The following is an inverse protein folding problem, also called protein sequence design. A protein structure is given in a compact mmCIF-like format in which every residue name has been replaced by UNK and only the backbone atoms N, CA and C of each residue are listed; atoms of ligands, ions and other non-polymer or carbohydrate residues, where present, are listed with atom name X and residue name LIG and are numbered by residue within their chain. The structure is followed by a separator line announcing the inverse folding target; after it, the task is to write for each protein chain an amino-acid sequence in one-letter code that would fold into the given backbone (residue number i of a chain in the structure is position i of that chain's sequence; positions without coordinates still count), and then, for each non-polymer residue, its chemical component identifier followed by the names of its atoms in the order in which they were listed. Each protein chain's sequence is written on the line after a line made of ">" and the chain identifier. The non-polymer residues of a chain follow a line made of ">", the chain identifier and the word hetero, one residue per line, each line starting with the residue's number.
data_IF_546848828767
#
_entry.id   IF_546848828767
#
_cell.length_a   1.000
_cell.length_b   1.000
_cell.length_c   1.000
_cell.angle_alpha   90.00
_cell.angle_beta   90.00
_cell.angle_gamma   90.00
#
_symmetry.space_group_name_H-M   'P 1'
#
loop_
_entity.id
_entity.type
_entity.pdbx_description
1 polymer ?
#
# COMPACT_ATOMS: atom_id res chain seq x y z
N UNK A 1 13.58 2.58 -5.26
CA UNK A 1 14.14 3.08 -3.80
C UNK A 1 13.45 2.33 -2.93
N UNK A 2 13.69 2.06 -2.19
CA UNK A 2 13.48 0.72 -0.89
C UNK A 2 13.26 0.94 0.57
N UNK A 3 12.05 0.80 1.40
CA UNK A 3 11.18 1.28 2.28
C UNK A 3 12.06 -0.07 3.50
N UNK A 4 12.12 -0.21 4.66
CA UNK A 4 12.59 -1.14 5.28
C UNK A 4 11.98 -0.39 6.61
N UNK A 5 11.09 -1.19 7.31
CA UNK A 5 10.23 -1.04 8.88
C UNK A 5 10.58 -1.81 9.21
N UNK A 6 11.46 -2.07 10.51
CA UNK A 6 11.58 -2.99 11.59
C UNK A 6 11.30 -2.59 12.75
N UNK A 7 10.62 -3.40 13.81
CA UNK A 7 10.38 -3.68 14.70
C UNK A 7 11.36 -4.11 16.22
N UNK A 8 11.88 -3.25 17.29
CA UNK A 8 12.77 -3.73 17.91
C UNK A 8 11.49 -4.94 19.18
N UNK A 9 12.25 -5.66 19.32
CA UNK A 9 11.53 -7.10 20.59
C UNK A 9 11.99 -6.84 21.76
N UNK A 10 11.34 -6.41 22.81
CA UNK A 10 11.58 -6.47 24.18
C UNK A 10 12.77 -7.26 24.61
N UNK A 11 13.57 -7.76 23.80
CA UNK A 11 15.12 -8.47 24.25
C UNK A 11 16.06 -7.80 23.19
N UNK A 12 15.52 -6.70 22.88
CA UNK A 12 16.43 -5.73 21.50
C UNK A 12 17.03 -6.14 20.18
N UNK A 13 16.47 -7.42 20.42
CA UNK A 13 16.58 -7.83 18.68
C UNK A 13 15.62 -7.06 17.48
N UNK A 14 16.66 -6.39 16.72
CA UNK A 14 15.55 -6.01 15.39
C UNK A 14 15.12 -7.17 14.65
N UNK A 15 13.88 -6.99 14.42
CA UNK A 15 13.28 -7.39 13.54
C UNK A 15 12.98 -7.10 12.30
N UNK A 16 13.16 -7.62 10.95
CA UNK A 16 12.73 -6.70 10.04
C UNK A 16 11.38 -7.34 9.77
N UNK A 17 10.02 -6.12 9.72
CA UNK A 17 8.83 -6.37 9.27
C UNK A 17 8.38 -6.55 8.20
N UNK A 18 8.90 -5.95 7.22
CA UNK A 18 8.80 -5.71 5.83
C UNK A 18 9.72 -4.56 5.37
N UNK A 19 10.01 -5.04 3.53
CA UNK A 19 10.76 -4.16 2.91
C UNK A 19 9.60 -4.15 1.81
N UNK A 20 9.62 -3.09 1.29
CA UNK A 20 9.08 -2.14 0.02
C UNK A 20 9.55 -1.56 -0.70
N UNK A 21 9.21 -1.79 -2.12
CA UNK A 21 10.02 -0.78 -2.77
C UNK A 21 8.99 0.22 -3.58
N UNK A 22 9.33 0.78 -4.08
CA UNK A 22 8.70 1.81 -4.93
C UNK A 22 8.33 1.33 -6.01
N UNK A 23 6.30 1.43 -6.34
CA UNK A 23 5.71 0.30 -7.31
C UNK A 23 6.23 1.14 -8.30
N UNK A 24 6.50 2.05 -8.14
CA UNK A 24 6.73 2.86 -9.77
C UNK A 24 8.23 3.88 -9.64
N UNK A 25 8.69 4.16 -11.01
CA UNK A 25 10.08 4.90 -10.72
C UNK A 25 9.18 5.87 -11.18
N UNK A 26 10.11 7.07 -10.33
CA UNK A 26 9.46 8.38 -10.03
C UNK A 26 10.77 9.60 -10.12
N UNK A 27 10.32 10.92 -10.92
CA UNK A 27 10.61 11.81 -11.36
C UNK A 27 11.83 12.74 -9.93
N UNK A 28 11.48 12.42 -8.76
CA UNK A 28 12.18 12.68 -7.22
C UNK A 28 12.12 11.56 -6.07
N UNK A 29 13.32 11.77 -5.81
CA UNK A 29 13.52 11.13 -4.60
C UNK A 29 12.59 10.97 -3.34
N UNK A 30 11.81 12.23 -3.19
CA UNK A 30 10.30 12.41 -2.14
C UNK A 30 9.69 11.46 -2.90
N UNK A 31 9.17 11.73 -4.00
CA UNK A 31 7.74 11.11 -4.55
C UNK A 31 7.96 9.27 -4.24
N UNK A 32 9.50 8.63 -4.44
CA UNK A 32 9.58 7.37 -4.50
C UNK A 32 9.72 7.01 -2.69
N UNK A 33 10.39 7.49 -2.20
CA UNK A 33 9.88 7.53 -0.79
C UNK A 33 8.66 7.40 -0.01
N UNK A 34 8.15 8.28 -0.93
CA UNK A 34 6.66 8.55 -0.16
C UNK A 34 5.81 7.22 -0.97
N UNK A 35 6.53 6.78 -1.85
CA UNK A 35 5.36 5.66 -2.62
C UNK A 35 5.72 4.64 -1.84
N UNK A 36 7.39 4.47 -1.31
CA UNK A 36 7.28 3.25 -0.91
C UNK A 36 6.99 3.19 0.75
N UNK A 37 7.26 4.23 1.18
CA UNK A 37 6.45 4.36 2.90
C UNK A 37 4.98 3.94 3.09
N UNK A 38 3.96 4.57 1.85
CA UNK A 38 2.87 4.38 1.78
C UNK A 38 2.81 2.82 1.78
N UNK A 39 3.56 1.66 0.87
CA UNK A 39 3.08 0.67 0.24
C UNK A 39 3.67 -0.20 0.97
N UNK A 40 4.87 0.20 2.12
CA UNK A 40 5.04 -0.57 3.16
C UNK A 40 4.25 -0.30 4.59
N UNK A 41 3.55 0.61 5.02
CA UNK A 41 2.55 1.44 5.58
C UNK A 41 1.40 0.55 5.71
N UNK A 42 1.08 0.71 4.12
CA UNK A 42 -0.21 -0.23 4.01
C UNK A 42 -0.09 -2.05 3.79
N UNK A 43 0.72 -2.23 3.60
CA UNK A 43 1.20 -3.81 3.97
C UNK A 43 1.36 -4.34 5.37
N UNK A 44 1.77 -2.95 5.95
CA UNK A 44 1.78 -3.35 7.72
C UNK A 44 1.00 -3.54 8.14
N UNK A 45 -0.24 -2.70 8.01
CA UNK A 45 -1.57 -2.19 8.26
C UNK A 45 -2.54 -3.76 8.32
N UNK A 46 -2.23 -4.11 6.86
CA UNK A 46 -2.92 -5.46 6.31
C UNK A 46 -2.28 -6.48 7.25
N UNK A 47 -1.06 -6.93 7.41
CA UNK A 47 -0.59 -8.30 8.03
C UNK A 47 -0.76 -8.19 9.29
N UNK A 48 -0.71 -6.82 10.14
CA UNK A 48 -0.75 -7.04 11.87
C UNK A 48 -1.89 -5.84 12.28
N UNK A 49 -3.31 -6.64 11.36
CA UNK A 49 -4.16 -5.51 11.74
C UNK A 49 -4.36 -5.21 13.14
N UNK A 50 -4.46 -6.20 13.90
CA UNK A 50 -4.77 -6.35 15.26
C UNK A 50 -4.12 -5.45 15.68
N UNK A 51 -2.27 -5.51 15.93
CA UNK A 51 -1.43 -5.05 16.78
C UNK A 51 -1.56 -3.64 16.23
N UNK A 52 -2.19 -2.96 14.91
CA UNK A 52 -2.37 -1.70 14.63
C UNK A 52 -3.58 -1.32 15.42
N UNK A 53 -4.38 -1.95 15.52
CA UNK A 53 -5.91 -1.30 15.97
C UNK A 53 -5.71 -0.70 17.35
N UNK A 54 -4.39 -0.77 18.12
CA UNK A 54 -4.21 -0.28 19.37
C UNK A 54 -3.38 0.81 19.02
N UNK A 55 -2.73 1.47 17.69
CA UNK A 55 -2.04 2.30 17.34
C UNK A 55 -3.03 3.59 16.91
N UNK A 56 -1.87 4.75 17.05
CA UNK A 56 -2.73 5.66 16.12
C UNK A 56 -2.67 5.69 14.57
N UNK A 57 -2.37 4.34 13.89
CA UNK A 57 -2.26 3.85 12.91
C UNK A 57 -4.04 3.10 12.58
N UNK A 58 -4.59 3.06 13.38
CA UNK A 58 -6.04 2.01 13.61
C UNK A 58 -7.06 2.79 12.42
N UNK A 59 -6.84 4.21 12.20
CA UNK A 59 -8.02 4.25 11.12
C UNK A 59 -6.89 4.09 9.39
N UNK A 60 -6.48 3.72 9.36
CA UNK A 60 -5.84 3.68 8.04
C UNK A 60 -6.15 2.28 7.45
N UNK A 61 -6.77 2.68 5.86
CA UNK A 61 -7.18 1.83 5.41
C UNK A 61 -6.36 0.29 5.42
N UNK A 62 -7.05 -0.70 5.52
CA UNK A 62 -6.28 -1.69 5.37
C UNK A 62 -7.16 -2.69 4.53
N UNK A 63 -6.49 -3.25 3.74
CA UNK A 63 -6.93 -4.11 2.35
C UNK A 63 -6.99 -5.70 3.11
N UNK A 64 -8.41 -6.99 3.17
CA UNK A 64 -7.86 -7.87 3.54
C UNK A 64 -7.17 -8.47 1.93
N UNK A 65 -6.37 -9.90 2.47
CA UNK A 65 -5.19 -10.45 1.75
C UNK A 65 -5.99 -11.23 0.67
N UNK A 66 -7.76 -11.51 1.02
CA UNK A 66 -8.43 -12.12 0.01
C UNK A 66 -9.78 -11.11 -0.52
N UNK A 67 -9.44 -9.67 -0.50
CA UNK A 67 -10.80 -9.24 -1.07
C UNK A 67 -10.25 -7.62 -1.49
N UNK A 68 -10.95 -6.76 -2.61
CA UNK A 68 -10.63 -5.66 -3.21
C UNK A 68 -10.74 -4.63 -2.14
N UNK A 69 -11.75 -5.27 -0.84
CA UNK A 69 -12.62 -4.15 -0.01
C UNK A 69 -11.23 -3.46 0.56
N UNK A 70 -10.98 -2.27 0.88
CA UNK A 70 -10.34 -1.84 2.56
C UNK A 70 -11.57 -1.75 3.43
N UNK A 71 -10.57 -2.17 4.57
CA UNK A 71 -11.48 -1.87 5.68
C UNK A 71 -10.59 -0.81 6.98
N UNK A 72 -11.68 -0.38 7.51
CA UNK A 72 -11.12 1.06 8.53
C UNK A 72 -12.23 0.46 9.85
N UNK A 73 -11.50 0.70 10.75
CA UNK A 73 -11.60 0.27 12.52
C UNK A 73 -12.40 1.25 12.23
N UNK A 74 -14.28 1.34 12.96
CA UNK A 74 -14.70 1.64 13.62
C UNK A 74 -14.80 2.78 14.81
N UNK A 75 -14.50 4.12 14.66
CA UNK A 75 -14.10 4.65 15.48
C UNK A 75 -15.85 4.83 16.63
N UNK A 76 -16.53 4.15 17.07
CA UNK A 76 -17.18 4.07 17.63
C UNK A 76 -17.34 5.12 19.48
N UNK A 77 -15.67 4.84 19.74
CA UNK A 77 -15.23 5.76 20.61
C UNK A 77 -15.22 7.10 20.39
N UNK A 78 -15.12 7.91 19.47
CA UNK A 78 -15.34 8.91 18.69
C UNK A 78 -16.58 9.81 18.56
N UNK A 79 -17.00 10.69 19.15
CA UNK A 79 -18.35 11.42 19.33
C UNK A 79 -18.28 12.32 17.82
N UNK A 80 -18.36 11.62 16.68
CA UNK A 80 -18.31 12.36 15.55
C UNK A 80 -19.15 11.78 14.58
N UNK A 81 -20.34 12.29 14.33
CA UNK A 81 -21.45 11.59 13.68
C UNK A 81 -20.92 11.59 11.91
N UNK A 82 -19.56 12.51 11.83
CA UNK A 82 -19.92 12.78 10.19
C UNK A 82 -18.11 11.38 10.12
N UNK A 83 -17.82 11.02 11.21
CA UNK A 83 -16.50 10.06 11.11
C UNK A 83 -16.24 9.21 10.88
N UNK A 84 -17.46 8.80 10.68
CA UNK A 84 -18.43 7.32 9.84
C UNK A 84 -18.10 7.25 8.54
N UNK A 85 -18.87 8.42 8.15
CA UNK A 85 -18.94 8.49 6.17
C UNK A 85 -18.02 8.78 5.98
N UNK A 86 -16.75 9.65 6.34
CA UNK A 86 -15.68 9.65 5.91
C UNK A 86 -14.73 8.69 6.28
N UNK A 87 -14.67 8.41 6.70
CA UNK A 87 -14.29 6.67 7.10
C UNK A 87 -14.38 5.72 5.64
N UNK A 88 -15.95 5.78 5.66
CA UNK A 88 -16.71 4.90 5.00
C UNK A 88 -15.72 5.48 3.31
N UNK A 89 -16.31 6.78 3.27
CA UNK A 89 -15.77 7.39 1.84
C UNK A 89 -14.60 6.97 1.57
N UNK A 90 -13.33 7.37 2.33
CA UNK A 90 -12.08 6.65 2.29
C UNK A 90 -11.66 5.48 1.74
N UNK A 91 -12.10 4.92 2.67
CA UNK A 91 -12.02 3.40 2.25
C UNK A 91 -12.29 2.79 0.92
N UNK A 92 -13.25 3.66 0.71
CA UNK A 92 -13.84 3.32 -0.96
C UNK A 92 -13.13 4.01 -2.03
N UNK A 93 -12.36 5.25 -1.42
CA UNK A 93 -11.52 6.01 -2.45
C UNK A 93 -10.29 5.44 -2.99
N UNK A 94 -10.09 4.68 -1.71
CA UNK A 94 -8.24 3.73 -1.36
C UNK A 94 -8.61 2.45 -2.32
N UNK A 95 -9.78 1.79 -2.17
CA UNK A 95 -10.31 0.71 -3.44
C UNK A 95 -10.47 1.20 -4.58
N UNK A 96 -10.85 2.16 -5.01
CA UNK A 96 -11.10 2.44 -6.44
C UNK A 96 -9.46 3.28 -6.68
N UNK A 97 -8.51 3.63 -6.17
CA UNK A 97 -7.10 3.70 -6.32
C UNK A 97 -6.36 2.63 -6.61
N UNK A 98 -6.87 1.52 -5.74
CA UNK A 98 -6.11 0.22 -5.68
C UNK A 98 -6.06 -0.39 -7.16
N UNK A 99 -7.34 -0.55 -7.91
CA UNK A 99 -7.89 -1.52 -8.81
C UNK A 99 -7.06 -0.51 -9.90
N UNK A 100 -7.00 1.32 -9.89
CA UNK A 100 -6.72 1.66 -11.02
C UNK A 100 -4.68 1.83 -11.12
N UNK A 101 -4.31 1.22 -9.96
CA UNK A 101 -3.27 1.08 -9.74
C UNK A 101 -2.32 -0.79 -10.79
N UNK A 102 -3.39 -1.43 -9.72
CA UNK A 102 -3.11 -2.85 -10.72
C UNK A 102 -3.65 -3.13 -11.86
N UNK A 103 -4.61 -2.10 -12.43
CA UNK A 103 -5.17 -1.92 -14.12
C UNK A 103 -4.08 -0.96 -14.77
N UNK A 104 -3.37 -0.62 -14.35
CA UNK A 104 -1.84 0.67 -14.93
C UNK A 104 -0.73 -0.39 -14.53
N UNK A 105 -0.59 -1.63 -13.74
CA UNK A 105 0.83 -2.58 -13.65
C UNK A 105 0.35 -3.01 -14.80
N UNK A 106 -1.04 -3.54 -15.09
CA UNK A 106 -1.08 -4.60 -16.23
C UNK A 106 -0.62 -4.27 -17.45
N UNK A 107 -1.50 -3.02 -17.39
CA UNK A 107 -1.04 -2.14 -19.18
C UNK A 107 0.46 -2.05 -18.86
N UNK A 108 0.95 -1.03 -18.26
CA UNK A 108 2.68 -1.15 -18.65
C UNK A 108 3.08 -2.56 -18.93
N UNK A 109 3.34 -3.47 -18.31
CA UNK A 109 3.49 -5.14 -18.31
C UNK A 109 3.25 -5.62 -19.69
N UNK A 110 2.20 -5.27 -20.51
CA UNK A 110 1.79 -5.85 -21.48
C UNK A 110 2.78 -4.84 -23.00
N UNK A 111 2.29 -3.35 -22.37
CA UNK A 111 3.41 -2.39 -22.94
C UNK A 111 4.88 -3.20 -23.32
N UNK A 112 5.12 -3.36 -22.06
CA UNK A 112 6.56 -3.85 -22.15
C UNK A 112 6.92 -4.77 -22.87
N UNK A 113 6.12 -5.75 -22.65
CA UNK A 113 6.23 -7.19 -23.34
C UNK A 113 6.00 -6.83 -25.12
N UNK A 114 5.51 -5.92 -25.35
CA UNK A 114 5.50 -5.35 -26.64
C UNK A 114 6.55 -4.89 -27.21
N UNK A 115 6.92 -3.95 -26.54
CA UNK A 115 8.11 -3.17 -27.33
C UNK A 115 9.32 -4.47 -27.12
N UNK A 116 9.81 -5.45 -25.93
CA UNK A 116 10.40 -5.91 -26.39
C UNK A 116 10.51 -6.74 -27.50
N UNK A 117 9.20 -7.90 -27.62
CA UNK A 117 9.22 -8.00 -29.06
C UNK A 117 9.26 -7.99 -30.29
N UNK A 118 8.80 -6.26 -30.34
CA UNK A 118 9.18 -5.30 -31.40
C UNK A 118 10.69 -5.41 -31.07
N UNK A 119 11.40 -5.22 -30.72
CA UNK A 119 12.84 -5.16 -31.12
C UNK A 119 13.55 -6.67 -30.78
N UNK A 120 12.96 -7.49 -30.68
CA UNK A 120 13.87 -8.85 -30.94
C UNK A 120 13.19 -9.04 -32.31
N UNK A 121 11.99 -8.98 -32.96
CA UNK A 121 11.70 -8.63 -34.44
C UNK A 121 12.39 -8.14 -35.40
N UNK A 122 12.64 -7.09 -34.98
CA UNK A 122 13.89 -5.95 -35.67
C UNK A 122 15.24 -5.91 -35.89
N UNK A 123 15.70 -6.86 -35.03
CA UNK A 123 16.86 -7.29 -34.46
C UNK A 123 17.64 -8.64 -35.43
N UNK A 124 16.61 -8.99 -36.42
CA UNK A 124 16.72 -10.34 -37.76
C UNK A 124 17.13 -9.63 -39.18
#
# INVERSE_FOLDING_TARGET
>A
MTVEISIQDEFGSRRDVYVRHAPTRRNSYEAAISDAAREALTTLCHTHRDDMAITSHRYYPCRSAKRLDAWIANPEAEQNPRLESTIEYLATLNTDCNATLDELDMVRYENGSFEHGLHMALSL
#
